data_IF_308738990448
#
_entry.id   IF_308738990448
#
_cell.length_a   1.000
_cell.length_b   1.000
_cell.length_c   1.000
_cell.angle_alpha   90.00
_cell.angle_beta   90.00
_cell.angle_gamma   90.00
#
_symmetry.space_group_name_H-M   'P 1'
#
loop_
_entity.id
_entity.type
_entity.pdbx_description
1 polymer ?
#
# COMPACT_ATOMS: atom_id res chain seq x y z
N UNK A 1 -12.84 -7.03 10.90
CA UNK A 1 -13.76 -6.07 10.32
C UNK A 1 -13.61 -6.38 8.96
N UNK A 2 -14.21 -5.67 8.28
CA UNK A 2 -14.16 -6.12 6.82
C UNK A 2 -13.07 -5.78 5.94
N UNK A 3 -12.41 -4.76 6.17
CA UNK A 3 -10.93 -3.95 5.30
C UNK A 3 -10.10 -5.26 5.10
N UNK A 4 -9.89 -5.97 6.10
CA UNK A 4 -8.86 -7.18 6.09
C UNK A 4 -9.60 -8.30 5.05
N UNK A 5 -10.81 -8.69 5.00
CA UNK A 5 -11.62 -9.50 4.51
C UNK A 5 -11.60 -9.19 2.84
N UNK A 6 -11.82 -8.06 2.97
CA UNK A 6 -12.17 -7.67 1.04
C UNK A 6 -10.65 -7.13 0.85
N UNK A 7 -9.68 -6.88 0.99
CA UNK A 7 -8.04 -7.12 0.54
C UNK A 7 -7.24 -8.54 -0.01
N UNK A 8 -8.18 -9.58 1.24
CA UNK A 8 -7.99 -10.73 0.79
C UNK A 8 -8.64 -11.69 -0.12
N UNK A 9 -9.95 -11.01 -0.38
CA UNK A 9 -10.76 -11.13 -1.45
C UNK A 9 -10.18 -10.43 -2.27
N UNK A 10 -9.94 -9.70 -2.70
CA UNK A 10 -9.07 -9.22 -4.08
C UNK A 10 -7.95 -9.79 -4.47
N UNK A 11 -7.15 -10.24 -3.66
CA UNK A 11 -6.20 -10.93 -3.72
C UNK A 11 -6.55 -12.48 -4.39
N UNK A 12 -7.02 -13.01 -3.68
CA UNK A 12 -7.75 -14.15 -4.56
C UNK A 12 -8.52 -14.10 -5.41
N UNK A 13 -9.03 -13.24 -6.36
CA UNK A 13 -9.44 -12.82 -7.06
C UNK A 13 -8.71 -12.60 -8.34
N UNK A 14 -7.31 -12.10 -8.16
CA UNK A 14 -6.43 -12.03 -8.73
C UNK A 14 -5.91 -13.21 -9.28
N UNK A 15 -5.42 -14.24 -8.10
CA UNK A 15 -4.57 -15.51 -8.15
C UNK A 15 -5.98 -16.17 -8.89
N UNK A 16 -7.06 -16.57 -8.89
CA UNK A 16 -7.75 -17.33 -9.66
C UNK A 16 -8.19 -16.47 -10.58
N UNK A 17 -8.06 -15.76 -11.32
CA UNK A 17 -8.31 -15.06 -12.09
C UNK A 17 -10.02 -14.92 -12.33
N UNK A 18 -10.50 -14.59 -11.33
CA UNK A 18 -12.01 -14.33 -11.47
C UNK A 18 -12.52 -13.14 -10.80
N UNK A 19 -13.54 -12.77 -11.01
CA UNK A 19 -14.11 -11.55 -10.65
C UNK A 19 -14.51 -11.66 -9.22
N UNK A 20 -14.13 -10.51 -8.21
CA UNK A 20 -14.71 -10.43 -6.87
C UNK A 20 -16.22 -10.69 -6.70
N UNK A 21 -17.34 -10.78 -7.92
CA UNK A 21 -18.39 -11.07 -7.64
C UNK A 21 -18.82 -12.52 -7.59
N UNK A 22 -18.02 -13.41 -8.41
CA UNK A 22 -18.05 -14.25 -9.01
C UNK A 22 -17.12 -15.90 -7.84
N UNK A 23 -16.57 -14.80 -7.16
CA UNK A 23 -15.61 -15.53 -6.20
C UNK A 23 -16.61 -16.68 -5.53
N UNK A 24 -17.21 -16.40 -4.74
CA UNK A 24 -18.59 -17.18 -4.55
C UNK A 24 -19.25 -18.39 -4.96
N UNK A 25 -19.41 -18.43 -6.32
CA UNK A 25 -19.64 -19.10 -7.26
C UNK A 25 -19.17 -20.44 -7.25
N UNK A 26 -17.70 -20.60 -7.06
CA UNK A 26 -17.23 -21.55 -7.07
C UNK A 26 -15.73 -21.28 -6.01
N UNK A 27 -16.11 -21.55 -4.71
CA UNK A 27 -15.13 -21.77 -4.08
C UNK A 27 -13.69 -22.51 -3.88
N UNK A 28 -14.29 -23.68 -3.98
CA UNK A 28 -13.46 -25.01 -4.27
C UNK A 28 -12.58 -24.74 -5.14
N UNK A 29 -12.74 -24.12 -6.22
CA UNK A 29 -12.19 -24.01 -7.22
C UNK A 29 -11.37 -22.71 -7.06
N UNK A 30 -11.63 -21.52 -6.18
CA UNK A 30 -10.71 -20.69 -5.62
C UNK A 30 -9.82 -20.93 -4.73
N UNK A 31 -10.02 -21.53 -3.84
CA UNK A 31 -9.32 -22.17 -2.84
C UNK A 31 -8.47 -22.91 -3.37
N UNK A 32 -8.30 -23.67 -4.63
CA UNK A 32 -7.41 -25.12 -4.74
C UNK A 32 -5.98 -23.84 -5.57
N UNK A 33 -6.67 -23.08 -6.36
CA UNK A 33 -5.99 -22.21 -7.05
C UNK A 33 -4.76 -21.01 -5.91
N UNK A 34 -5.48 -20.90 -5.17
CA UNK A 34 -4.85 -19.58 -4.17
C UNK A 34 -3.56 -20.63 -3.09
N UNK A 35 -4.32 -22.10 -3.09
CA UNK A 35 -3.23 -22.90 -2.02
C UNK A 35 -2.11 -23.48 -2.98
N UNK A 36 -2.45 -23.52 -4.52
CA UNK A 36 -1.33 -23.87 -5.34
C UNK A 36 -0.24 -22.81 -5.39
N UNK A 37 -1.27 -21.75 -5.53
CA UNK A 37 -0.30 -20.35 -5.62
C UNK A 37 0.95 -20.25 -4.29
N UNK A 38 0.16 -20.27 -3.10
CA UNK A 38 0.47 -20.35 -1.94
C UNK A 38 1.86 -21.35 -1.59
N UNK A 39 1.76 -23.06 -2.29
CA UNK A 39 2.95 -23.59 -2.34
C UNK A 39 4.31 -22.88 -2.53
N UNK A 40 3.87 -21.98 -3.68
CA UNK A 40 5.64 -21.38 -4.50
C UNK A 40 5.86 -19.83 -3.83
N UNK A 41 5.16 -19.35 -3.00
CA UNK A 41 4.72 -18.11 -2.90
C UNK A 41 5.42 -18.32 -1.17
N UNK A 42 5.88 -17.18 -0.80
CA UNK A 42 5.87 -16.38 0.73
C UNK A 42 4.93 -16.55 1.49
N UNK A 43 5.08 -16.40 2.84
CA UNK A 43 3.80 -15.89 3.68
C UNK A 43 3.65 -14.33 3.90
N UNK A 44 1.91 -14.60 3.55
CA UNK A 44 1.77 -12.97 3.39
C UNK A 44 0.44 -12.67 5.25
N UNK A 45 0.83 -11.98 5.40
CA UNK A 45 0.23 -11.17 6.51
C UNK A 45 -0.43 -10.07 6.17
N UNK A 46 -2.30 -10.06 6.30
CA UNK A 46 -2.90 -8.63 6.29
C UNK A 46 -2.69 -8.21 7.55
N UNK A 47 -2.93 -6.53 8.02
CA UNK A 47 -3.08 -6.55 9.16
C UNK A 47 -4.02 -5.39 9.10
N UNK A 48 -4.81 -4.96 9.54
CA UNK A 48 -6.11 -3.43 9.23
C UNK A 48 -5.37 -2.52 10.61
N UNK A 49 -4.64 -1.38 10.04
CA UNK A 49 -4.82 -0.67 11.43
C UNK A 49 -5.51 0.89 11.12
N UNK A 50 -6.06 1.47 12.24
CA UNK A 50 -6.92 2.62 12.19
C UNK A 50 -6.39 3.66 11.67
N UNK A 51 -7.30 4.66 10.82
CA UNK A 51 -6.18 5.48 10.63
C UNK A 51 -5.51 6.34 11.63
N UNK A 52 -4.44 7.35 11.36
CA UNK A 52 -3.58 7.87 12.45
C UNK A 52 -2.84 7.03 13.04
N UNK A 53 -2.40 5.89 12.51
CA UNK A 53 -1.77 4.91 13.33
C UNK A 53 -0.59 5.62 12.81
N UNK A 54 0.44 5.45 13.81
CA UNK A 54 1.91 5.99 13.73
C UNK A 54 3.35 4.86 13.01
N UNK A 55 4.22 5.06 13.07
CA UNK A 55 5.10 3.96 12.68
C UNK A 55 6.08 3.34 13.78
N UNK A 56 5.79 3.43 15.16
CA UNK A 56 5.67 2.71 16.25
C UNK A 56 5.01 2.00 16.06
N UNK A 57 4.02 1.70 16.36
CA UNK A 57 2.46 1.06 16.03
C UNK A 57 2.82 0.22 15.22
N UNK A 58 3.14 0.46 13.65
CA UNK A 58 3.92 -0.25 12.36
C UNK A 58 5.13 -1.67 13.26
N UNK A 59 5.83 -0.93 13.55
CA UNK A 59 7.01 -1.16 14.44
C UNK A 59 6.99 -2.19 15.03
N UNK A 60 6.09 -2.28 16.26
CA UNK A 60 5.31 -3.13 17.52
C UNK A 60 4.89 -4.02 16.82
N UNK A 61 4.10 -4.22 16.32
CA UNK A 61 2.99 -5.01 15.22
C UNK A 61 4.18 -6.21 14.39
N UNK A 62 5.44 -5.13 13.81
CA UNK A 62 6.12 -6.20 12.96
C UNK A 62 7.05 -7.50 13.90
N UNK A 63 6.99 -6.51 15.02
CA UNK A 63 8.32 -6.95 16.11
C UNK A 63 7.74 -8.21 16.70
N UNK A 64 6.47 -7.47 17.06
CA UNK A 64 5.05 -8.94 17.83
C UNK A 64 5.14 -10.26 17.18
N UNK A 65 4.68 -10.12 15.46
CA UNK A 65 4.29 -10.72 14.51
C UNK A 65 6.13 -11.74 14.33
N UNK A 66 7.20 -11.31 14.32
CA UNK A 66 8.55 -12.53 13.90
C UNK A 66 8.57 -12.72 15.16
N UNK A 67 8.02 -12.31 16.60
CA UNK A 67 8.67 -13.69 17.68
C UNK A 67 7.51 -13.86 17.62
N UNK A 68 6.32 -14.23 17.36
CA UNK A 68 5.10 -14.85 17.59
C UNK A 68 5.50 -15.99 16.88
N UNK A 69 5.64 -15.59 14.91
CA UNK A 69 5.39 -16.61 13.95
C UNK A 69 7.20 -17.07 13.76
N UNK A 70 8.05 -16.63 14.61
CA UNK A 70 9.86 -16.81 14.15
C UNK A 70 10.08 -16.68 12.72
N UNK A 71 9.42 -15.94 11.99
CA UNK A 71 9.59 -15.78 10.83
C UNK A 71 10.00 -14.05 10.72
N UNK A 72 10.81 -13.94 9.39
CA UNK A 72 11.58 -12.78 9.37
C UNK A 72 10.85 -11.94 8.11
N UNK A 73 10.60 -10.90 8.84
CA UNK A 73 9.50 -9.86 7.19
C UNK A 73 10.57 -9.45 6.63
N UNK A 74 10.01 -10.07 5.11
CA UNK A 74 11.24 -9.15 4.06
C UNK A 74 10.47 -8.06 3.38
N UNK A 75 9.28 -7.81 3.26
CA UNK A 75 8.52 -6.76 2.64
C UNK A 75 7.52 -6.52 3.45
N UNK A 76 7.02 -4.58 3.14
CA UNK A 76 6.17 -4.53 3.75
C UNK A 76 5.12 -3.32 3.01
N UNK A 77 3.91 -3.51 2.85
CA UNK A 77 3.20 -2.67 1.84
C UNK A 77 2.45 -1.68 2.75
N UNK A 78 2.14 -0.54 3.24
CA UNK A 78 1.01 0.23 3.76
C UNK A 78 0.40 1.09 2.69
N UNK A 79 -0.99 0.68 2.78
CA UNK A 79 -2.14 1.09 1.78
C UNK A 79 -2.69 1.96 2.84
N UNK A 80 -2.50 3.39 3.03
CA UNK A 80 -1.21 4.30 1.95
C UNK A 80 -0.98 5.39 3.33
N UNK A 81 0.16 5.94 2.94
CA UNK A 81 1.04 6.51 3.75
C UNK A 81 0.02 8.31 4.13
N UNK A 82 -0.68 8.49 3.60
CA UNK A 82 -1.72 10.17 3.99
C UNK A 82 -2.59 9.77 5.27
N UNK A 83 -2.84 8.51 5.45
CA UNK A 83 -3.51 8.33 7.08
C UNK A 83 -2.63 7.75 8.22
N UNK A 84 -1.21 7.89 7.88
CA UNK A 84 -0.43 7.75 9.02
C UNK A 84 -0.41 9.17 9.42
N UNK A 85 0.48 8.95 10.78
CA UNK A 85 0.35 10.37 11.73
C UNK A 85 2.11 10.23 11.90
N UNK A 86 2.78 11.00 12.05
CA UNK A 86 4.08 11.51 12.13
C UNK A 86 3.93 10.82 13.75
N UNK A 87 5.70 10.21 14.40
CA UNK A 87 5.94 10.18 15.75
C UNK A 87 6.85 11.42 16.19
N UNK A 88 7.49 12.12 15.32
CA UNK A 88 8.71 12.53 15.44
C UNK A 88 8.30 14.49 15.86
N UNK A 89 6.91 14.89 15.53
CA UNK A 89 6.30 16.20 15.53
C UNK A 89 4.78 16.16 15.72
N UNK A 90 4.63 16.98 16.32
CA UNK A 90 3.39 17.52 16.81
C UNK A 90 3.20 18.41 15.54
N UNK A 91 2.22 18.20 14.54
CA UNK A 91 1.79 18.26 12.90
C UNK A 91 0.33 19.12 13.40
N UNK A 92 0.38 20.48 13.01
CA UNK A 92 -0.79 21.10 13.08
C UNK A 92 -1.94 19.80 11.44
N UNK A 93 -3.47 19.70 11.72
CA UNK A 93 -4.24 18.94 11.15
C UNK A 93 -4.09 19.31 9.75
N UNK A 94 -4.09 20.84 9.89
CA UNK A 94 -4.62 21.14 8.31
C UNK A 94 -2.97 21.64 7.92
N UNK A 95 -1.78 21.15 8.49
CA UNK A 95 -0.64 20.86 7.67
C UNK A 95 -0.48 19.85 6.98
N UNK A 96 -1.01 19.16 6.41
CA UNK A 96 -0.38 17.90 5.24
C UNK A 96 0.33 17.62 4.54
N UNK A 97 1.18 18.84 4.47
CA UNK A 97 2.43 18.86 3.66
C UNK A 97 3.71 18.78 4.45
N UNK A 98 3.50 18.87 5.30
CA UNK A 98 4.65 19.01 6.92
C UNK A 98 4.59 17.29 6.99
N UNK A 99 3.26 16.66 7.46
CA UNK A 99 3.10 15.91 8.21
C UNK A 99 3.35 14.57 6.65
N UNK A 100 2.87 14.93 5.39
CA UNK A 100 3.31 13.62 4.79
C UNK A 100 5.10 13.56 4.41
N UNK A 101 5.30 14.68 4.66
CA UNK A 101 6.98 15.00 4.64
C UNK A 101 7.66 13.80 5.83
N UNK A 102 7.20 14.37 7.36
CA UNK A 102 7.85 13.15 8.27
C UNK A 102 7.21 11.61 8.18
N UNK A 103 5.80 11.61 7.97
CA UNK A 103 5.79 10.01 7.41
C UNK A 103 6.35 9.49 6.78
N UNK A 104 7.11 10.39 5.35
CA UNK A 104 7.74 9.15 4.58
C UNK A 104 9.03 9.27 5.35
N UNK A 105 9.22 10.33 5.81
CA UNK A 105 11.17 9.98 6.52
C UNK A 105 10.75 9.05 7.29
N UNK A 106 9.92 9.12 8.41
CA UNK A 106 9.74 7.77 9.32
C UNK A 106 9.59 6.54 8.82
N UNK A 107 8.78 6.39 7.32
CA UNK A 107 8.77 5.09 6.79
C UNK A 107 9.94 4.38 6.24
N UNK A 108 10.87 5.25 5.85
CA UNK A 108 12.43 5.17 5.25
C UNK A 108 13.40 4.92 6.26
N UNK A 109 13.24 5.51 7.53
CA UNK A 109 13.84 5.12 8.34
C UNK A 109 13.38 3.68 8.73
N UNK A 110 11.97 3.40 9.17
CA UNK A 110 11.51 2.09 9.36
C UNK A 110 12.06 1.03 8.16
N UNK A 111 11.76 1.14 7.22
CA UNK A 111 12.46 -0.12 6.18
C UNK A 111 14.50 -0.38 5.97
N UNK A 112 15.28 0.35 6.65
CA UNK A 112 16.36 1.20 6.73
C UNK A 112 16.78 0.31 8.23
N UNK A 113 15.72 0.21 9.16
CA UNK A 113 16.00 -0.31 10.42
C UNK A 113 15.53 -1.78 10.26
N UNK A 114 14.84 -2.03 9.57
CA UNK A 114 14.46 -3.62 9.67
C UNK A 114 14.72 -4.42 8.39
N UNK A 115 15.59 -3.55 7.48
CA UNK A 115 16.19 -3.85 6.19
C UNK A 115 15.34 -4.73 5.26
N UNK A 116 14.04 -4.14 5.38
CA UNK A 116 13.05 -4.48 4.24
C UNK A 116 12.37 -3.70 2.89
N UNK A 117 11.98 -4.23 2.08
CA UNK A 117 11.26 -3.32 1.04
C UNK A 117 10.23 -2.88 1.45
N UNK A 118 9.99 -1.46 1.25
CA UNK A 118 8.89 -1.40 1.66
C UNK A 118 7.97 -0.17 0.89
N UNK A 119 7.08 -0.63 0.29
CA UNK A 119 6.38 0.48 -1.03
C UNK A 119 5.20 0.76 0.23
N UNK A 120 4.69 1.85 -0.25
CA UNK A 120 3.18 2.76 -0.16
C UNK A 120 2.73 3.33 -1.67
N UNK A 121 1.57 3.70 -1.03
CA UNK A 121 1.08 4.59 -2.24
C UNK A 121 0.60 6.22 -1.52
N UNK A 122 0.31 7.05 -2.42
CA UNK A 122 -0.04 8.23 -2.53
C UNK A 122 -0.80 8.47 -3.51
N UNK A 123 -1.91 9.73 -3.26
CA UNK A 123 -3.18 10.09 -4.28
C UNK A 123 -2.13 11.52 -4.74
N UNK A 124 -2.50 11.24 -5.91
CA UNK A 124 -2.40 12.37 -7.27
C UNK A 124 -3.26 13.38 -6.64
N UNK A 125 -3.19 14.79 -7.03
CA UNK A 125 -4.30 15.63 -7.11
C UNK A 125 -4.83 16.01 -8.13
N UNK A 126 -6.02 16.81 -7.59
CA UNK A 126 -7.09 16.73 -8.74
C UNK A 126 -6.68 17.33 -10.30
N UNK A 127 -5.49 17.95 -10.46
CA UNK A 127 -5.12 18.34 -11.20
C UNK A 127 -4.10 17.73 -12.52
N UNK A 128 -3.77 16.24 -11.60
CA UNK A 128 -3.24 15.33 -12.60
C UNK A 128 -3.97 14.49 -13.31
N UNK A 129 -5.08 14.69 -13.12
CA UNK A 129 -6.39 13.63 -13.43
C UNK A 129 -6.36 14.19 -15.56
N UNK A 130 -6.46 15.27 -15.71
CA UNK A 130 -6.23 15.75 -17.01
C UNK A 130 -5.09 15.63 -18.16
N UNK A 131 -3.78 15.98 -17.26
CA UNK A 131 -2.31 15.33 -17.73
C UNK A 131 -2.28 14.32 -18.40
N UNK A 132 -1.12 14.09 -19.55
CA UNK A 132 -1.11 13.16 -20.52
C UNK A 132 0.77 12.43 -19.48
N UNK A 133 1.24 13.62 -19.13
CA UNK A 133 2.60 13.23 -18.82
C UNK A 133 2.56 13.52 -16.81
N UNK A 134 3.45 12.33 -16.52
CA UNK A 134 3.57 12.89 -15.22
C UNK A 134 4.74 13.78 -14.40
N UNK A 135 4.16 14.94 -13.60
CA UNK A 135 4.87 15.50 -12.99
C UNK A 135 5.04 15.75 -11.95
N UNK A 136 6.07 15.57 -10.71
CA UNK A 136 6.48 15.86 -9.75
C UNK A 136 5.37 16.72 -8.81
N UNK A 137 4.69 17.73 -9.22
CA UNK A 137 3.83 18.21 -8.66
C UNK A 137 2.48 18.02 -8.22
N UNK A 138 1.83 16.63 -9.59
CA UNK A 138 0.67 15.78 -9.34
C UNK A 138 0.49 15.43 -8.02
N UNK A 139 1.37 15.02 -7.15
CA UNK A 139 1.35 14.29 -6.25
C UNK A 139 0.95 15.23 -4.81
N UNK A 140 -0.52 14.78 -4.71
CA UNK A 140 -1.00 15.55 -3.02
C UNK A 140 0.11 15.35 -1.83
N UNK A 141 0.70 16.08 -1.17
CA UNK A 141 1.57 16.53 -0.19
C UNK A 141 2.71 16.96 -0.71
N UNK A 142 2.97 17.19 -1.98
CA UNK A 142 4.50 17.48 -2.89
C UNK A 142 5.96 16.72 -3.08
N UNK A 143 6.79 17.25 -3.50
CA UNK A 143 7.75 16.43 -3.81
C UNK A 143 8.53 16.23 -2.89
N UNK A 144 8.40 16.33 -1.48
CA UNK A 144 8.86 15.83 -0.22
C UNK A 144 8.84 14.50 0.08
N UNK A 145 7.44 13.78 -0.75
CA UNK A 145 7.45 12.08 -0.52
C UNK A 145 7.95 11.94 -1.49
N UNK A 146 8.39 12.30 -2.58
CA UNK A 146 9.52 11.61 -3.91
C UNK A 146 10.57 11.75 -3.69
N UNK A 147 10.93 13.31 -2.70
CA UNK A 147 12.83 12.80 -2.07
C UNK A 147 12.71 12.02 -1.36
N UNK A 148 12.03 11.19 -0.49
CA UNK A 148 12.51 10.15 0.03
C UNK A 148 12.27 8.73 -0.69
N UNK A 149 11.78 8.94 -1.46
CA UNK A 149 11.72 7.08 -2.23
C UNK A 149 12.94 7.19 -2.82
N UNK A 150 13.03 5.84 -2.90
CA UNK A 150 14.18 5.37 -3.81
C UNK A 150 13.55 4.93 -5.21
N UNK A 151 12.28 4.49 -5.64
CA UNK A 151 11.79 4.43 -7.36
C UNK A 151 10.13 5.27 -6.74
N UNK A 152 9.45 5.91 -7.97
CA UNK A 152 8.83 6.29 -7.94
C UNK A 152 7.42 5.88 -9.40
N UNK A 153 6.64 5.59 -8.78
CA UNK A 153 5.72 4.67 -10.19
C UNK A 153 4.62 5.96 -9.74
N UNK A 154 3.98 6.13 -11.30
CA UNK A 154 2.50 7.51 -11.74
C UNK A 154 1.77 5.90 -12.19
N UNK A 155 0.76 5.80 -11.46
CA UNK A 155 -0.64 5.01 -12.23
C UNK A 155 -1.72 5.70 -12.90
N UNK A 156 -1.45 5.87 -14.07
CA UNK A 156 -3.42 6.94 -14.41
C UNK A 156 -3.83 6.30 -15.27
N UNK A 157 -4.93 6.82 -15.80
CA UNK A 157 -5.79 6.04 -16.37
C UNK A 157 -6.96 7.42 -16.70
N UNK A 158 -7.19 7.68 -18.35
CA UNK A 158 -8.65 8.60 -18.51
C UNK A 158 -9.64 7.57 -18.99
N UNK A 159 -10.72 8.40 -19.12
CA UNK A 159 -12.30 7.90 -19.63
C UNK A 159 -12.27 6.52 -20.46
N UNK A 160 -11.25 6.86 -21.75
CA UNK A 160 -11.48 5.63 -22.69
C UNK A 160 -10.45 4.71 -22.11
N UNK A 161 -9.46 4.27 -21.27
CA UNK A 161 -8.39 3.40 -20.81
C UNK A 161 -9.54 2.48 -19.74
N UNK A 162 -10.22 3.34 -18.80
CA UNK A 162 -10.74 2.60 -17.96
C UNK A 162 -11.91 2.29 -18.47
N UNK A 163 -12.62 2.54 -19.84
CA UNK A 163 -14.03 1.92 -20.68
C UNK A 163 -13.17 0.68 -20.97
N UNK A 164 -12.11 0.58 -21.66
CA UNK A 164 -10.97 -0.42 -21.67
C UNK A 164 -10.34 -1.41 -20.72
N UNK A 165 -10.27 -1.23 -19.97
CA UNK A 165 -10.07 -2.25 -18.63
C UNK A 165 -8.33 -1.92 -18.70
N UNK A 166 -7.80 -0.47 -18.87
CA UNK A 166 -6.52 -0.26 -19.03
C UNK A 166 -5.75 1.15 -18.12
N UNK A 167 -4.92 0.60 -17.70
CA UNK A 167 -3.96 2.06 -17.21
C UNK A 167 -2.55 2.21 -18.33
N UNK A 168 -1.66 3.34 -17.61
CA UNK A 168 -0.92 3.61 -18.08
C UNK A 168 0.01 3.85 -16.39
N UNK A 169 1.41 2.95 -16.51
CA UNK A 169 2.64 2.97 -15.61
C UNK A 169 3.68 3.54 -16.25
N UNK A 170 4.37 4.67 -15.15
CA UNK A 170 5.09 5.73 -15.41
C UNK A 170 6.01 5.32 -14.27
#
# INVERSE_FOLDING_TARGET
CSSDLLCAMRMDSMIANVSTKEIFKDLDTVEMKVKMAGKKAGSLRIKYMPAQSNINQIRSYIKELEVQTNLKIDFIMVDYLDLLMPVSAKVSPNDLFVKDKYVSEELRNLAKELNVLLITASQLNCSAVEEIEFDHSHISGGISKINTADNVFGIFTSRAMKERGRYQLQ
#
